data_IF_773486002605
#
_entry.id   IF_773486002605
#
_cell.length_a   1.000
_cell.length_b   1.000
_cell.length_c   1.000
_cell.angle_alpha   90.00
_cell.angle_beta   90.00
_cell.angle_gamma   90.00
#
_symmetry.space_group_name_H-M   'P 1'
#
loop_
_entity.id
_entity.type
_entity.pdbx_description
1 polymer ?
#
# COMPACT_ATOMS: atom_id res chain seq x y z
N UNK A 1 -1.79 -15.74 7.89
CA UNK A 1 -0.67 -16.33 8.28
C UNK A 1 -0.06 -17.20 7.37
N UNK A 2 1.08 -17.67 7.00
CA UNK A 2 2.14 -18.40 7.06
C UNK A 2 3.00 -18.85 7.26
N UNK A 3 3.20 -19.90 7.44
CA UNK A 3 4.22 -20.63 8.27
C UNK A 3 5.98 -20.66 7.97
N UNK A 4 5.71 -19.19 6.62
CA UNK A 4 7.80 -18.95 6.41
C UNK A 4 8.20 -19.61 5.69
N UNK A 5 7.33 -20.88 4.67
CA UNK A 5 8.06 -22.20 4.04
C UNK A 5 7.16 -21.68 2.68
N UNK A 6 7.86 -21.53 1.32
CA UNK A 6 7.38 -21.83 0.32
C UNK A 6 7.12 -23.27 0.06
N UNK A 7 5.96 -22.72 -1.03
CA UNK A 7 5.22 -24.38 -1.57
C UNK A 7 6.29 -24.68 -2.02
N UNK A 8 6.76 -26.53 -2.23
CA UNK A 8 7.14 -26.86 -3.76
C UNK A 8 5.96 -26.53 -4.74
N UNK A 9 7.35 -26.49 -5.70
CA UNK A 9 6.10 -26.31 -7.25
C UNK A 9 5.36 -26.93 -7.65
N UNK A 10 5.65 -28.51 -7.36
CA UNK A 10 5.22 -29.55 -7.91
C UNK A 10 3.68 -30.16 -6.62
N UNK A 11 3.90 -29.24 -5.69
CA UNK A 11 2.92 -29.50 -4.58
C UNK A 11 1.69 -29.73 -5.32
N UNK A 12 0.67 -30.01 -4.46
CA UNK A 12 -0.61 -30.28 -4.83
C UNK A 12 -1.19 -28.66 -4.73
N UNK A 13 -0.87 -27.91 -4.43
CA UNK A 13 -1.93 -27.23 -3.45
C UNK A 13 -0.99 -25.96 -4.78
N UNK A 14 0.30 -25.54 -5.00
CA UNK A 14 1.05 -25.07 -6.03
C UNK A 14 0.16 -25.18 -7.32
N UNK A 15 0.21 -26.64 -7.35
CA UNK A 15 -0.28 -27.05 -8.80
C UNK A 15 -2.38 -26.46 -8.73
N UNK A 16 -2.87 -27.00 -7.67
CA UNK A 16 -3.90 -26.08 -7.74
C UNK A 16 -4.30 -24.49 -7.63
N UNK A 17 -3.15 -24.16 -7.40
CA UNK A 17 -3.52 -22.32 -7.62
C UNK A 17 -3.47 -22.05 -9.25
N UNK A 18 -2.40 -23.26 -9.84
CA UNK A 18 -2.11 -22.42 -11.14
C UNK A 18 -3.11 -22.87 -12.08
N UNK A 19 -3.83 -23.95 -11.84
CA UNK A 19 -4.86 -24.56 -12.78
C UNK A 19 -5.76 -23.33 -12.04
N UNK A 20 -6.49 -22.90 -10.63
CA UNK A 20 -7.47 -22.14 -10.38
C UNK A 20 -6.87 -20.59 -11.41
N UNK A 21 -5.90 -19.93 -11.77
CA UNK A 21 -5.50 -18.49 -11.97
C UNK A 21 -5.60 -19.02 -13.86
N UNK A 22 -5.27 -19.88 -13.88
CA UNK A 22 -5.47 -20.49 -15.82
C UNK A 22 -7.10 -20.58 -15.78
N UNK A 23 -7.70 -20.72 -14.86
CA UNK A 23 -9.33 -21.01 -15.29
C UNK A 23 -9.62 -19.39 -15.34
N UNK A 24 -9.42 -18.58 -14.35
CA UNK A 24 -9.89 -17.20 -14.14
C UNK A 24 -9.37 -16.37 -15.37
N UNK A 25 -8.30 -16.57 -15.93
CA UNK A 25 -7.73 -15.91 -17.17
C UNK A 25 -8.73 -16.52 -18.43
N UNK A 26 -8.96 -18.02 -18.24
CA UNK A 26 -9.87 -18.12 -19.57
C UNK A 26 -10.90 -17.43 -19.65
N UNK A 27 -11.18 -16.11 -18.64
CA UNK A 27 -12.65 -15.44 -19.05
C UNK A 27 -12.10 -14.03 -19.48
N UNK A 28 -10.79 -13.85 -19.68
CA UNK A 28 -10.24 -12.77 -19.79
C UNK A 28 -9.43 -12.43 -21.17
N UNK A 29 -10.18 -11.57 -21.63
CA UNK A 29 -9.54 -11.39 -23.25
C UNK A 29 -7.75 -10.85 -23.53
N UNK A 30 -6.99 -11.01 -23.72
CA UNK A 30 -5.53 -11.29 -23.59
C UNK A 30 -5.73 -9.31 -24.40
N UNK A 31 -4.85 -8.39 -23.69
CA UNK A 31 -4.46 -6.73 -23.91
C UNK A 31 -5.88 -6.33 -24.03
N UNK A 32 -6.93 -6.87 -23.24
CA UNK A 32 -8.31 -5.94 -23.05
C UNK A 32 -8.21 -5.35 -21.71
N UNK A 33 -8.31 -4.13 -21.75
CA UNK A 33 -8.38 -3.15 -20.34
C UNK A 33 -9.82 -3.72 -19.72
N UNK A 34 -9.79 -4.28 -18.00
CA UNK A 34 -11.62 -4.10 -17.69
C UNK A 34 -11.14 -2.98 -16.75
N UNK A 35 -12.70 -3.01 -16.68
CA UNK A 35 -12.93 -1.55 -15.61
C UNK A 35 -12.80 -1.47 -14.15
N UNK A 36 -11.98 -0.79 -13.25
CA UNK A 36 -11.48 -0.99 -12.01
C UNK A 36 -9.57 -1.95 -12.08
N UNK A 37 -9.31 -2.59 -13.22
CA UNK A 37 -8.27 -2.89 -13.34
C UNK A 37 -6.88 -2.19 -12.78
N UNK A 38 -7.32 -1.32 -13.00
CA UNK A 38 -6.36 0.20 -12.26
C UNK A 38 -6.74 0.89 -11.21
N UNK A 39 -5.60 0.84 -10.21
CA UNK A 39 -5.71 2.04 -8.85
C UNK A 39 -6.38 2.95 -9.67
N UNK A 40 -7.11 3.56 -8.43
CA UNK A 40 -7.71 5.11 -9.21
C UNK A 40 -6.21 6.12 -8.93
N UNK A 41 -6.57 6.84 -10.19
CA UNK A 41 -5.30 7.61 -10.64
C UNK A 41 -5.07 8.74 -9.30
N UNK A 42 -4.05 8.92 -9.35
CA UNK A 42 -3.70 9.98 -7.82
C UNK A 42 -2.95 11.26 -8.15
N UNK A 43 -3.24 12.21 -8.43
CA UNK A 43 -1.89 13.71 -8.45
C UNK A 43 -1.06 13.84 -7.60
N UNK A 44 0.35 13.86 -7.94
CA UNK A 44 1.09 13.79 -6.99
C UNK A 44 1.37 15.37 -6.54
N UNK A 45 1.44 15.49 -5.08
CA UNK A 45 1.61 16.37 -4.53
C UNK A 45 2.76 17.03 -4.66
N UNK A 46 2.97 18.25 -4.54
CA UNK A 46 4.66 18.85 -4.78
C UNK A 46 5.42 19.06 -3.29
N UNK A 47 4.71 18.57 -2.56
CA UNK A 47 5.76 18.62 -0.86
C UNK A 47 5.86 17.48 -0.68
N UNK A 48 6.36 17.38 0.21
CA UNK A 48 6.39 15.98 1.58
C UNK A 48 5.44 15.99 1.91
N UNK A 49 4.94 14.56 2.15
CA UNK A 49 3.63 14.49 2.71
C UNK A 49 4.09 14.73 4.19
N UNK A 50 2.98 14.73 4.95
CA UNK A 50 2.61 15.33 5.98
C UNK A 50 2.03 14.36 7.14
N UNK A 51 3.37 13.48 8.18
CA UNK A 51 2.35 12.25 8.94
C UNK A 51 1.33 13.09 9.84
N UNK A 52 2.22 14.38 10.43
CA UNK A 52 1.29 15.32 11.42
C UNK A 52 -0.47 15.68 10.46
N UNK A 53 -0.50 16.18 9.66
CA UNK A 53 -1.55 16.45 8.84
C UNK A 53 -2.46 15.09 9.07
N UNK A 54 -1.54 13.97 8.27
CA UNK A 54 -2.46 12.74 8.34
C UNK A 54 -2.76 11.99 9.43
N UNK A 55 -2.59 12.58 11.02
CA UNK A 55 -2.76 12.14 12.29
C UNK A 55 -4.34 13.05 12.04
N UNK A 56 -3.97 13.93 12.25
CA UNK A 56 -5.22 15.14 12.10
C UNK A 56 -6.48 14.50 11.30
N UNK A 57 -5.83 14.17 10.13
CA UNK A 57 -7.40 13.57 9.06
C UNK A 57 -7.46 12.12 9.59
N UNK A 58 -6.64 11.06 10.03
CA UNK A 58 -6.97 10.09 10.48
C UNK A 58 -7.67 10.35 11.74
N UNK A 59 -7.63 10.96 12.75
CA UNK A 59 -8.64 11.43 13.81
C UNK A 59 -9.88 11.56 13.15
N UNK A 60 -10.11 12.97 12.16
CA UNK A 60 -11.28 12.84 11.92
C UNK A 60 -12.11 11.69 10.79
N UNK A 61 -11.44 10.75 10.25
CA UNK A 61 -11.77 9.71 9.39
C UNK A 61 -11.99 8.36 9.54
N UNK A 62 -10.94 8.11 10.37
CA UNK A 62 -10.81 6.52 10.44
C UNK A 62 -10.54 6.60 11.98
N UNK A 63 -10.90 7.51 12.55
CA UNK A 63 -10.88 6.56 14.27
C UNK A 63 -12.12 6.18 14.69
N UNK A 64 -12.93 5.92 14.14
CA UNK A 64 -14.52 5.41 14.41
C UNK A 64 -14.50 3.97 14.44
N UNK A 65 -13.47 3.85 12.90
CA UNK A 65 -13.94 2.32 12.57
C UNK A 65 -12.17 1.66 13.32
N UNK A 66 -11.42 2.14 12.45
CA UNK A 66 -10.02 1.51 13.26
C UNK A 66 -9.45 1.78 14.29
N UNK A 67 -10.33 2.53 15.52
CA UNK A 67 -9.54 3.30 16.66
C UNK A 67 -8.65 4.22 16.53
N UNK A 68 -7.95 4.43 17.99
CA UNK A 68 -6.95 5.56 17.97
C UNK A 68 -5.75 5.15 17.99
N UNK A 69 -5.33 4.02 17.96
CA UNK A 69 -4.14 3.30 17.72
C UNK A 69 -4.05 2.06 17.01
N UNK A 70 -5.19 2.59 15.66
CA UNK A 70 -5.16 1.94 14.93
C UNK A 70 -5.26 0.31 14.83
N UNK A 71 -6.44 -0.09 15.99
CA UNK A 71 -6.21 -1.60 16.90
C UNK A 71 -7.02 -2.38 15.74
N UNK A 72 -8.50 -1.54 15.38
CA UNK A 72 -9.62 -1.85 14.98
C UNK A 72 -10.49 -2.76 15.29
N UNK A 73 -11.67 -2.98 15.43
CA UNK A 73 -12.70 -3.60 15.94
C UNK A 73 -13.06 -5.34 15.79
N UNK A 74 -12.54 -6.00 16.68
CA UNK A 74 -13.05 -7.50 16.71
C UNK A 74 -14.52 -7.26 16.91
N UNK A 75 -15.09 -8.33 16.13
CA UNK A 75 -16.70 -8.93 16.15
C UNK A 75 -17.08 -9.54 17.60
N UNK A 76 -17.94 -10.06 18.03
CA UNK A 76 -18.24 -10.74 19.37
C UNK A 76 -17.89 -12.08 19.39
N UNK A 77 -16.62 -12.85 18.61
CA UNK A 77 -16.44 -13.87 18.89
C UNK A 77 -14.81 -13.60 19.08
N UNK A 78 -14.18 -12.46 19.32
CA UNK A 78 -12.93 -12.53 19.76
C UNK A 78 -11.66 -13.01 18.63
N UNK A 79 -12.07 -13.27 17.56
CA UNK A 79 -10.94 -13.61 16.05
C UNK A 79 -11.39 -13.14 15.11
N UNK A 80 -12.49 -12.48 14.67
CA UNK A 80 -12.50 -11.89 13.74
C UNK A 80 -12.63 -11.08 13.41
N UNK A 81 -12.11 -9.80 12.70
CA UNK A 81 -12.21 -8.32 12.74
C UNK A 81 -13.32 -8.10 12.00
N UNK A 82 -14.10 -6.61 12.47
CA UNK A 82 -15.02 -5.88 11.65
C UNK A 82 -14.17 -4.73 10.94
N UNK A 83 -13.55 -4.67 11.32
CA UNK A 83 -12.72 -3.52 10.78
C UNK A 83 -10.95 -3.96 11.26
N UNK A 84 -10.01 -4.32 10.44
CA UNK A 84 -8.90 -4.27 10.34
C UNK A 84 -7.75 -3.41 11.36
N UNK A 85 -6.91 -4.06 12.27
CA UNK A 85 -6.08 -3.18 12.86
C UNK A 85 -4.85 -2.82 11.62
N UNK A 86 -4.66 -1.71 11.83
CA UNK A 86 -3.58 -0.90 10.33
C UNK A 86 -2.17 -1.05 10.67
N UNK A 87 -1.75 -0.72 12.09
CA UNK A 87 -0.45 -0.72 11.97
C UNK A 87 -0.82 -1.86 13.87
N UNK A 88 0.73 -2.71 14.50
CA UNK A 88 0.76 -2.78 16.03
C UNK A 88 1.36 -4.47 15.15
N UNK A 89 0.94 -5.37 16.30
CA UNK A 89 1.38 -7.03 15.90
C UNK A 89 0.27 -7.54 14.60
N UNK A 90 -0.98 -7.48 14.72
CA UNK A 90 -1.75 -7.64 13.88
C UNK A 90 -2.17 -6.57 12.49
N UNK A 91 -1.40 -5.55 12.43
CA UNK A 91 -1.40 -4.97 11.65
C UNK A 91 -0.85 -5.43 10.40
N UNK A 92 -0.98 -5.11 9.32
CA UNK A 92 0.04 -5.66 7.87
C UNK A 92 1.33 -5.40 7.79
N UNK A 93 2.04 -5.99 7.28
CA UNK A 93 3.68 -6.47 7.60
C UNK A 93 4.30 -5.37 6.56
N UNK A 94 5.25 -4.99 6.52
CA UNK A 94 6.09 -4.19 5.44
C UNK A 94 6.31 -4.46 4.42
N UNK A 95 6.20 -5.70 4.09
CA UNK A 95 6.08 -6.44 2.44
C UNK A 95 5.00 -5.83 2.19
N UNK A 96 3.92 -5.89 2.68
CA UNK A 96 2.56 -4.94 1.92
C UNK A 96 2.33 -4.10 0.81
N UNK A 97 1.76 -4.48 -0.24
CA UNK A 97 1.28 -3.32 -0.91
C UNK A 97 0.89 -1.55 -0.20
N UNK A 98 0.01 -1.93 1.16
CA UNK A 98 -0.27 -1.16 1.85
C UNK A 98 0.82 -0.48 2.64
N UNK A 99 1.82 -0.62 3.00
CA UNK A 99 3.25 -0.33 2.96
C UNK A 99 3.83 0.54 2.61
N UNK A 100 3.22 0.97 1.10
CA UNK A 100 3.88 2.06 0.31
C UNK A 100 2.92 2.93 0.06
N UNK A 101 3.24 4.15 0.25
CA UNK A 101 2.64 5.51 0.65
C UNK A 101 1.47 5.86 -0.81
N UNK A 102 2.10 5.51 -2.01
CA UNK A 102 1.57 6.10 -2.87
C UNK A 102 0.18 4.10 -3.45
N UNK A 103 0.84 3.54 -3.04
CA UNK A 103 -0.52 2.27 -3.09
C UNK A 103 -1.66 2.62 -2.74
N UNK A 104 -1.27 3.01 -0.98
CA UNK A 104 -2.19 3.08 -0.12
C UNK A 104 -2.81 4.58 0.18
N UNK A 105 -2.62 5.46 -0.53
CA UNK A 105 -2.93 6.87 -0.82
C UNK A 105 -4.19 6.49 -1.88
N UNK A 106 -3.50 5.80 -3.08
CA UNK A 106 -4.39 5.33 -4.10
C UNK A 106 -6.14 4.37 -3.76
N UNK A 107 -5.89 4.09 -2.72
CA UNK A 107 -6.70 2.38 -2.09
C UNK A 107 -7.60 3.66 -1.08
N UNK A 108 -6.73 4.31 -0.40
CA UNK A 108 -7.74 5.13 0.74
C UNK A 108 -8.41 5.89 -0.21
N UNK A 109 -8.23 6.87 -1.20
CA UNK A 109 -9.00 7.87 -2.25
C UNK A 109 -10.61 6.84 -2.98
N UNK A 110 -10.03 5.98 -3.40
CA UNK A 110 -10.83 4.84 -4.02
C UNK A 110 -12.24 4.44 -2.90
N UNK A 111 -12.08 4.02 -1.49
CA UNK A 111 -12.49 3.09 -0.42
C UNK A 111 -12.68 3.61 1.01
N UNK A 112 -12.07 4.68 1.35
CA UNK A 112 -12.16 5.52 3.05
C UNK A 112 -12.39 6.63 2.73
N UNK A 113 -13.30 7.02 3.79
CA UNK A 113 -14.23 6.56 4.04
C UNK A 113 -15.42 4.89 3.90
N UNK A 114 -14.92 4.33 4.28
CA UNK A 114 -15.74 2.83 3.75
C UNK A 114 -17.29 2.98 3.15
N UNK A 115 -17.77 3.90 4.55
CA UNK A 115 -19.41 4.16 4.36
C UNK A 115 -19.97 4.91 3.52
N UNK A 116 -18.64 5.88 3.32
CA UNK A 116 -19.12 7.24 2.50
C UNK A 116 -18.26 7.17 0.87
N UNK A 117 -17.07 7.00 0.85
CA UNK A 117 -16.40 6.46 -0.39
C UNK A 117 -16.61 5.79 -1.25
N UNK A 118 -16.51 6.68 -2.61
CA UNK A 118 -16.85 5.03 -3.44
C UNK A 118 -15.41 5.44 -4.56
N UNK A 119 -15.07 4.32 -5.15
CA UNK A 119 -14.55 5.17 -6.59
C UNK A 119 -14.74 6.04 -8.05
N UNK A 120 -16.15 6.52 -7.76
CA UNK A 120 -16.88 7.22 -8.52
C UNK A 120 -17.11 8.78 -7.88
N UNK A 121 -16.72 8.54 -6.59
CA UNK A 121 -17.38 9.46 -5.52
C UNK A 121 -16.13 9.65 -4.43
N UNK A 122 -14.93 10.10 -4.84
CA UNK A 122 -14.34 9.83 -3.25
C UNK A 122 -14.79 10.91 -2.27
N UNK A 123 -14.12 10.70 -1.44
CA UNK A 123 -14.45 11.65 -0.07
C UNK A 123 -12.97 12.31 0.08
N UNK A 124 -12.20 11.72 -0.13
CA UNK A 124 -10.45 12.38 0.31
C UNK A 124 -9.96 13.21 -1.06
N UNK A 125 -9.06 14.09 -0.55
CA UNK A 125 -8.48 14.69 -1.50
C UNK A 125 -7.41 13.81 -1.72
N UNK A 126 -6.94 14.12 -3.03
CA UNK A 126 -5.29 13.72 -3.35
C UNK A 126 -4.46 13.23 -1.86
N UNK A 127 -4.43 15.05 -1.75
CA UNK A 127 -3.61 15.52 -0.58
C UNK A 127 -3.54 14.81 0.94
N UNK A 128 -5.13 14.74 1.16
CA UNK A 128 -5.58 13.80 2.31
C UNK A 128 -5.09 12.64 2.42
N UNK A 129 -5.39 11.70 1.24
CA UNK A 129 -5.01 10.66 0.66
C UNK A 129 -3.64 10.35 1.27
N UNK A 130 -2.74 11.20 0.57
CA UNK A 130 -1.34 10.87 1.01
C UNK A 130 -1.01 11.12 2.25
N UNK A 131 -1.44 12.26 3.08
CA UNK A 131 -0.94 13.00 3.94
C UNK A 131 -1.35 11.21 5.51
N UNK A 132 -2.74 10.96 5.39
CA UNK A 132 -3.09 10.15 5.62
C UNK A 132 -2.55 8.71 5.94
N UNK A 133 -2.18 7.95 4.42
CA UNK A 133 -1.15 7.30 3.88
C UNK A 133 0.36 7.34 5.16
N UNK A 134 0.70 8.20 4.44
CA UNK A 134 2.01 8.91 5.51
C UNK A 134 2.05 8.63 7.22
N UNK A 135 0.92 9.14 7.71
CA UNK A 135 0.42 9.25 8.82
C UNK A 135 0.25 7.61 9.39
N UNK A 136 -0.59 6.62 8.52
CA UNK A 136 -0.42 4.89 8.69
C UNK A 136 0.67 4.29 8.73
N UNK A 137 1.70 5.06 7.95
CA UNK A 137 3.17 3.96 7.32
C UNK A 137 4.06 4.71 8.05
N UNK A 138 3.86 5.72 8.99
CA UNK A 138 4.93 6.05 9.76
C UNK A 138 5.26 5.23 10.72
N UNK A 139 6.97 4.81 10.40
CA UNK A 139 7.87 3.64 10.94
C UNK A 139 8.17 3.96 12.05
N UNK A 140 7.87 5.70 12.52
CA UNK A 140 9.13 6.00 13.87
C UNK A 140 7.56 6.07 14.54
N UNK A 141 6.20 6.05 14.68
CA UNK A 141 5.42 5.96 15.65
C UNK A 141 4.56 4.66 15.68
N UNK A 142 4.33 3.83 14.44
CA UNK A 142 3.81 2.86 14.49
C UNK A 142 4.51 1.37 14.03
N UNK A 143 4.22 0.76 15.07
CA UNK A 143 5.05 -0.51 15.04
C UNK A 143 4.39 -1.84 13.98
N UNK A 144 5.13 -2.74 13.55
CA UNK A 144 4.50 -3.66 12.61
C UNK A 144 5.05 -4.23 12.79
N UNK A 145 4.34 -5.71 12.59
CA UNK A 145 4.42 -7.54 12.86
C UNK A 145 5.55 -8.39 11.61
N UNK A 146 6.85 -8.55 11.65
CA UNK A 146 7.86 -9.01 10.73
C UNK A 146 8.69 -7.51 10.34
N UNK A 147 9.57 -6.85 11.06
CA UNK A 147 9.72 -5.10 10.90
C UNK A 147 10.55 -5.83 9.82
N UNK A 148 11.78 -6.86 9.48
CA UNK A 148 12.42 -7.31 8.57
C UNK A 148 12.27 -6.94 7.43
N UNK A 149 12.96 -6.08 6.45
CA UNK A 149 12.57 -5.72 5.37
C UNK A 149 12.65 -7.01 4.24
N UNK A 150 11.92 -7.29 3.57
CA UNK A 150 12.06 -7.69 2.15
C UNK A 150 12.90 -7.47 1.65
N UNK A 151 13.91 -7.86 0.75
CA UNK A 151 15.28 -7.99 0.19
C UNK A 151 14.53 -7.71 -1.34
N UNK A 152 14.83 -7.02 -2.01
CA UNK A 152 15.02 -6.65 -3.62
C UNK A 152 16.11 -6.66 -3.71
N UNK A 153 16.81 -7.73 -4.80
CA UNK A 153 17.82 -7.95 -5.05
C UNK A 153 18.30 -7.18 -6.41
N UNK A 154 17.14 -6.54 -6.99
CA UNK A 154 17.69 -5.76 -8.14
C UNK A 154 16.59 -4.18 -7.22
N UNK A 155 17.81 -3.09 -7.56
CA UNK A 155 17.24 -1.95 -6.97
C UNK A 155 16.39 -1.11 -8.35
N UNK A 156 16.35 -1.57 -9.56
CA UNK A 156 15.70 -1.20 -10.48
C UNK A 156 14.36 -1.42 -10.97
N UNK A 157 13.92 -3.10 -10.15
CA UNK A 157 12.74 -3.17 -9.94
C UNK A 157 11.59 -3.00 -9.14
N UNK A 158 12.17 -2.52 -7.87
CA UNK A 158 11.92 -1.59 -6.91
C UNK A 158 11.14 -0.60 -7.02
N UNK A 159 9.78 -0.23 -5.96
CA UNK A 159 9.21 0.39 -6.45
C UNK A 159 9.29 1.90 -5.81
N UNK A 160 9.18 2.87 -6.62
CA UNK A 160 10.02 4.16 -6.34
C UNK A 160 9.29 4.96 -4.65
N UNK A 161 8.57 4.24 -4.32
CA UNK A 161 7.93 4.93 -2.99
C UNK A 161 8.16 3.67 -1.63
N UNK A 162 9.40 2.84 -2.07
CA UNK A 162 9.84 1.92 -1.04
C UNK A 162 11.03 2.60 -0.31
N UNK A 163 10.42 2.70 0.87
CA UNK A 163 11.53 4.14 1.54
C UNK A 163 12.99 3.32 2.18
N UNK A 164 12.92 1.56 1.93
CA UNK A 164 14.26 0.72 2.34
C UNK A 164 15.09 0.71 1.43
N UNK A 165 16.36 0.78 1.53
CA UNK A 165 17.51 0.80 0.55
C UNK A 165 17.66 -0.14 0.41
N UNK A 166 18.57 -0.89 -0.75
CA UNK A 166 19.67 0.37 -1.48
C UNK A 166 18.30 0.93 -2.39
N UNK A 167 18.34 1.88 -3.21
CA UNK A 167 17.84 2.61 -4.20
C UNK A 167 18.36 2.72 -5.46
N UNK A 168 18.24 3.00 -6.84
CA UNK A 168 18.65 3.17 -7.76
C UNK A 168 19.42 4.15 -8.08
N UNK A 169 18.80 5.35 -7.37
CA UNK A 169 19.14 6.91 -7.52
C UNK A 169 19.61 6.98 -6.37
N UNK A 170 20.21 8.61 -6.19
CA UNK A 170 20.86 9.21 -5.29
C UNK A 170 19.93 9.82 -3.87
N UNK A 171 18.12 9.74 -4.47
CA UNK A 171 16.99 10.00 -3.39
C UNK A 171 17.26 9.43 -2.26
N UNK A 172 17.17 10.43 -1.12
CA UNK A 172 17.30 9.56 0.36
C UNK A 172 15.52 8.71 0.65
N UNK A 173 16.41 8.20 1.25
CA UNK A 173 14.95 6.97 1.92
C UNK A 173 14.22 7.33 2.21
N UNK A 174 14.21 8.35 2.70
CA UNK A 174 12.92 9.79 3.43
C UNK A 174 11.91 10.31 2.24
N UNK A 175 13.11 10.33 1.14
CA UNK A 175 12.19 10.93 -0.27
C UNK A 175 11.48 9.74 -1.03
N UNK A 176 11.92 8.66 -0.57
CA UNK A 176 11.33 7.61 -1.42
C UNK A 176 9.97 6.95 -0.53
N UNK A 177 10.05 7.17 0.99
CA UNK A 177 9.06 6.71 2.29
C UNK A 177 8.03 8.00 1.74
N UNK A 178 7.96 9.34 1.43
CA UNK A 178 7.00 10.41 2.13
C UNK A 178 7.10 11.59 0.98
N UNK A 179 7.88 11.10 -0.40
CA UNK A 179 8.27 12.16 -1.28
C UNK A 179 9.18 13.34 -1.05
N UNK A 180 8.61 14.14 -1.83
CA UNK A 180 7.80 14.73 -3.42
C UNK A 180 8.27 13.43 -4.26
N UNK A 181 7.68 12.75 -5.08
CA UNK A 181 7.85 11.99 -6.02
C UNK A 181 8.14 12.31 -7.42
N UNK A 182 7.34 13.84 -7.35
CA UNK A 182 8.09 13.98 -9.15
C UNK A 182 9.03 14.07 -9.18
N UNK A 183 10.10 14.60 -8.38
CA UNK A 183 11.68 14.38 -8.98
C UNK A 183 12.16 13.54 -9.14
N UNK A 184 11.54 11.97 -8.40
CA UNK A 184 12.34 10.99 -8.59
C UNK A 184 11.93 11.01 -9.91
N UNK A 185 10.68 10.53 -10.05
CA UNK A 185 9.85 10.12 -11.59
C UNK A 185 10.65 10.61 -12.58
N UNK A 186 10.89 12.03 -12.58
CA UNK A 186 11.24 12.57 -13.67
C UNK A 186 12.84 11.91 -14.06
N UNK A 187 13.74 11.95 -12.36
CA UNK A 187 15.27 11.28 -12.74
C UNK A 187 14.92 10.11 -13.74
N UNK A 188 14.03 8.99 -12.60
CA UNK A 188 13.99 7.81 -13.63
C UNK A 188 13.50 7.78 -15.27
N UNK A 189 12.97 8.60 -15.54
CA UNK A 189 12.59 9.30 -17.10
C UNK A 189 13.42 9.47 -17.87
N UNK A 190 14.39 10.63 -17.50
CA UNK A 190 15.52 10.69 -17.97
C UNK A 190 16.54 9.77 -17.89
N UNK A 191 16.85 8.72 -17.11
CA UNK A 191 17.87 8.04 -17.25
C UNK A 191 17.28 6.95 -17.97
N UNK A 192 16.15 7.07 -18.60
CA UNK A 192 15.44 5.93 -19.22
C UNK A 192 15.27 4.66 -18.64
N UNK A 193 14.63 4.70 -17.61
CA UNK A 193 14.28 4.02 -16.34
C UNK A 193 12.80 3.99 -16.32
N UNK A 194 11.88 2.74 -16.00
CA UNK A 194 10.41 2.92 -15.58
C UNK A 194 10.52 2.81 -14.51
N UNK A 195 9.47 4.26 -13.70
CA UNK A 195 9.75 4.32 -12.22
C UNK A 195 8.18 3.48 -12.07
N UNK A 196 8.38 1.99 -10.86
CA UNK A 196 7.22 1.75 -10.84
C UNK A 196 6.76 2.42 -9.28
N UNK A 197 4.95 2.32 -9.28
CA UNK A 197 4.46 3.16 -7.97
C UNK A 197 3.14 1.66 -8.16
#
# INVERSE_FOLDING_TARGET
PHNGKPLPLDSREMLAFLAYLKWINGFTEKHKEYKGEKPLEIEFIDRKESSENGKILYTQHCVRCHGANGEGQMQFDDVTYVYPPLWGKEGYQPGSSMHRVIKQAQWLKANMPHDSATWQNPVLTDAEAFDIAAFVNDDAIHSRPNPKTLDYPNAVEKAIDYGVPPHADTFSASAHKYGPYKPIIKYWKEKGLHPKY
#
